data_IF_808972714555
#
_entry.id   IF_808972714555
#
_cell.length_a   1.000
_cell.length_b   1.000
_cell.length_c   1.000
_cell.angle_alpha   90.00
_cell.angle_beta   90.00
_cell.angle_gamma   90.00
#
_symmetry.space_group_name_H-M   'P 1'
#
loop_
_entity.id
_entity.type
_entity.pdbx_description
1 polymer ?
#
# COMPACT_ATOMS: atom_id res chain seq x y z
N UNK A 1 1.80 10.03 -19.49
CA UNK A 1 2.50 8.82 -19.72
C UNK A 1 2.51 8.71 -17.54
N UNK A 2 2.40 7.60 -17.47
CA UNK A 2 2.37 7.92 -15.39
C UNK A 2 3.98 7.79 -15.35
N UNK A 3 3.95 8.18 -14.22
CA UNK A 3 5.48 8.06 -13.74
C UNK A 3 5.54 6.28 -12.68
N UNK A 4 6.54 5.70 -13.13
CA UNK A 4 6.87 4.26 -11.85
C UNK A 4 6.22 4.65 -10.49
N UNK A 5 5.17 3.91 -9.96
CA UNK A 5 5.26 4.11 -8.69
C UNK A 5 5.71 3.11 -7.17
N UNK A 6 6.34 3.34 -6.48
CA UNK A 6 7.03 2.68 -5.54
C UNK A 6 8.59 2.38 -5.73
N UNK A 7 9.27 1.44 -4.70
CA UNK A 7 10.59 1.63 -5.32
C UNK A 7 10.96 -0.13 -5.51
N UNK A 8 11.87 -0.10 -5.86
CA UNK A 8 12.35 -1.49 -6.84
C UNK A 8 12.16 -2.39 -5.38
N UNK A 9 11.84 -3.78 -5.36
CA UNK A 9 12.05 -4.87 -4.56
C UNK A 9 13.90 -4.97 -4.30
N UNK A 10 13.71 -4.74 -2.60
CA UNK A 10 15.34 -4.84 -2.07
C UNK A 10 16.20 -3.85 -2.20
N UNK A 11 16.02 -2.53 -3.51
CA UNK A 11 16.64 -1.57 -3.87
C UNK A 11 17.28 -0.86 -2.64
N UNK A 12 18.42 0.03 -2.78
CA UNK A 12 18.87 1.28 -2.28
C UNK A 12 17.89 1.94 -1.23
N UNK A 13 16.80 2.59 -2.28
CA UNK A 13 16.31 3.42 -2.27
C UNK A 13 14.99 2.66 -1.37
N UNK A 14 14.27 1.57 -1.24
CA UNK A 14 13.56 1.13 -0.60
C UNK A 14 13.89 0.66 0.57
N UNK A 15 15.53 0.54 0.80
CA UNK A 15 16.10 0.03 2.51
C UNK A 15 16.36 1.69 2.89
N UNK A 16 16.51 2.82 2.59
CA UNK A 16 16.56 4.29 2.85
C UNK A 16 15.35 4.80 2.97
N UNK A 17 14.01 4.43 2.93
CA UNK A 17 13.17 4.42 2.80
C UNK A 17 12.75 5.00 4.52
N UNK A 18 11.94 6.23 4.66
CA UNK A 18 11.39 6.94 6.38
C UNK A 18 10.79 5.51 6.71
N UNK A 19 9.44 4.91 5.67
CA UNK A 19 8.74 4.04 6.54
C UNK A 19 9.29 2.85 6.02
N UNK A 20 9.47 1.65 6.79
CA UNK A 20 10.15 0.38 6.87
C UNK A 20 8.75 -0.91 7.03
N UNK A 21 7.83 -0.14 8.05
CA UNK A 21 6.93 -1.03 8.59
C UNK A 21 5.71 -0.84 8.23
N UNK A 22 4.49 -1.76 7.94
CA UNK A 22 3.37 -1.38 7.81
C UNK A 22 2.31 -0.63 8.51
N UNK A 23 3.28 -0.74 10.35
CA UNK A 23 2.01 -0.10 10.98
C UNK A 23 2.11 0.89 10.96
N UNK A 24 3.28 1.69 10.96
CA UNK A 24 3.57 3.23 10.65
C UNK A 24 3.32 3.58 9.07
N UNK A 25 3.34 2.73 8.57
CA UNK A 25 2.53 3.49 7.15
C UNK A 25 0.95 3.40 6.77
N UNK A 26 0.64 2.73 7.69
CA UNK A 26 -1.27 2.97 7.21
C UNK A 26 -1.71 4.00 8.39
N UNK A 27 -0.96 4.05 9.89
CA UNK A 27 -1.55 4.68 11.19
C UNK A 27 -0.98 6.14 11.45
N UNK A 28 0.28 6.54 10.98
CA UNK A 28 1.10 7.40 11.22
C UNK A 28 2.04 8.13 9.73
N UNK A 29 2.25 7.32 9.05
CA UNK A 29 2.51 8.52 7.67
C UNK A 29 2.26 9.82 7.54
N UNK A 30 2.89 10.34 7.64
CA UNK A 30 2.86 11.85 7.09
C UNK A 30 3.22 12.06 5.63
N UNK A 31 3.13 13.59 5.05
CA UNK A 31 3.44 13.94 4.13
C UNK A 31 4.33 14.48 3.84
N UNK A 32 5.00 13.47 3.63
CA UNK A 32 6.68 13.61 3.15
C UNK A 32 7.22 12.77 3.13
N UNK A 33 6.93 11.95 3.67
CA UNK A 33 7.65 10.60 4.24
C UNK A 33 7.49 9.78 3.49
N UNK A 34 8.65 9.07 2.81
CA UNK A 34 9.00 7.92 1.60
C UNK A 34 8.39 6.53 2.68
N UNK A 35 7.90 5.43 1.62
CA UNK A 35 7.33 4.56 2.00
C UNK A 35 8.07 2.94 1.36
N UNK A 36 8.33 1.96 1.76
CA UNK A 36 8.59 1.02 0.80
C UNK A 36 7.39 0.30 0.43
N UNK A 37 6.14 1.04 1.06
CA UNK A 37 4.87 0.60 0.71
C UNK A 37 3.89 1.78 0.22
N UNK A 38 3.32 1.49 -1.05
CA UNK A 38 2.63 2.04 -2.03
C UNK A 38 1.24 1.15 -1.27
N UNK A 39 0.08 2.24 -0.75
CA UNK A 39 -1.15 1.95 -0.72
C UNK A 39 -2.15 2.39 -1.95
N UNK A 40 -2.84 0.84 -2.48
CA UNK A 40 -3.94 1.09 -3.31
C UNK A 40 -5.06 0.50 -2.69
N UNK A 41 -6.33 1.08 -3.54
CA UNK A 41 -7.35 0.50 -3.18
C UNK A 41 -8.61 -0.12 -4.23
N UNK A 42 -8.85 -1.01 -3.44
CA UNK A 42 -9.53 -2.12 -4.81
C UNK A 42 -10.95 -1.36 -5.18
N UNK A 43 -11.65 -0.20 -4.72
CA UNK A 43 -12.81 1.05 -4.55
C UNK A 43 -11.99 2.23 -4.99
N UNK A 44 -12.49 3.11 -6.18
CA UNK A 44 -12.35 4.92 -5.72
C UNK A 44 -13.47 5.53 -5.14
N UNK A 45 -14.15 5.21 -4.74
CA UNK A 45 -15.55 5.72 -3.53
C UNK A 45 -16.23 4.44 -3.10
N UNK A 46 -16.23 4.21 -1.54
CA UNK A 46 -16.77 3.54 -0.92
C UNK A 46 -18.09 4.50 0.24
N UNK A 47 -19.62 3.39 -0.31
CA UNK A 47 -19.92 4.33 0.43
C UNK A 47 -20.12 4.30 1.90
N UNK A 48 -20.13 5.63 2.59
CA UNK A 48 -19.86 5.79 3.87
C UNK A 48 -18.16 6.49 4.15
N UNK A 49 -17.77 6.85 3.01
CA UNK A 49 -16.08 7.48 2.82
C UNK A 49 -15.01 7.29 2.75
N UNK A 50 -14.97 5.68 1.88
CA UNK A 50 -13.84 5.35 2.30
C UNK A 50 -12.97 5.35 0.42
N UNK A 51 -11.98 4.25 0.44
CA UNK A 51 -11.61 4.40 -0.70
C UNK A 51 -10.51 5.25 -1.30
N UNK A 52 -9.78 4.95 -2.59
CA UNK A 52 -8.45 5.72 -2.88
C UNK A 52 -8.68 7.09 -3.14
N UNK A 53 -10.23 7.98 -3.31
CA UNK A 53 -10.10 9.74 -3.05
C UNK A 53 -9.56 9.94 -1.51
N UNK A 54 -9.61 8.95 -0.49
CA UNK A 54 -9.09 9.04 1.06
C UNK A 54 -7.67 9.31 0.69
N UNK A 55 -6.76 8.79 -0.09
CA UNK A 55 -5.22 8.97 0.04
C UNK A 55 -4.49 9.58 -1.28
N UNK A 56 -5.89 9.95 -2.29
CA UNK A 56 -4.93 10.80 -3.08
C UNK A 56 -6.04 12.31 -3.24
N UNK A 57 -4.73 12.99 -3.23
CA UNK A 57 -5.45 14.54 -3.30
C UNK A 57 -5.44 15.20 -4.77
N UNK A 58 -7.01 15.69 -5.19
CA UNK A 58 -6.38 16.46 -6.02
C UNK A 58 -7.22 15.38 -7.67
N UNK A 59 -7.87 14.11 -7.33
CA UNK A 59 -8.42 13.94 -8.55
C UNK A 59 -7.17 13.00 -9.32
N UNK A 60 -5.94 12.73 -8.61
CA UNK A 60 -4.84 12.24 -9.34
C UNK A 60 -5.21 11.13 -9.01
N UNK A 61 -6.24 10.32 -9.57
CA UNK A 61 -5.84 9.04 -9.08
C UNK A 61 -5.69 7.99 -10.32
N UNK A 62 -5.03 7.00 -10.00
CA UNK A 62 -4.26 5.93 -11.13
C UNK A 62 -5.33 4.83 -10.69
N UNK A 63 -5.17 4.43 -11.99
CA UNK A 63 -5.78 2.29 -11.75
C UNK A 63 -4.53 1.81 -12.36
N UNK A 64 -4.82 0.28 -11.82
CA UNK A 64 -3.51 -0.84 -12.27
C UNK A 64 -4.72 -1.85 -12.09
N UNK A 65 -4.54 -2.59 -13.63
CA UNK A 65 -5.11 -3.71 -13.51
C UNK A 65 -4.73 -5.24 -12.44
N UNK A 66 -5.39 -5.92 -12.21
CA UNK A 66 -5.70 -6.53 -10.97
C UNK A 66 -4.87 -7.40 -11.58
N UNK A 67 -5.02 -8.04 -12.40
CA UNK A 67 -4.02 -9.06 -13.89
C UNK A 67 -2.54 -8.93 -13.51
N UNK A 68 -2.30 -7.05 -14.33
CA UNK A 68 -1.34 -7.17 -14.04
C UNK A 68 -0.05 -7.44 -13.03
N UNK A 69 -0.99 -6.48 -11.39
CA UNK A 69 -0.69 -6.96 -10.36
C UNK A 69 -0.08 -8.42 -9.71
N UNK A 70 -1.16 -9.66 -10.28
CA UNK A 70 -1.13 -10.92 -9.92
C UNK A 70 0.28 -11.23 -10.80
N UNK A 71 0.55 -10.63 -12.17
CA UNK A 71 1.51 -11.01 -13.07
C UNK A 71 3.31 -10.38 -12.54
N UNK A 72 2.87 -9.32 -11.79
CA UNK A 72 4.38 -9.03 -10.90
C UNK A 72 4.66 -9.59 -10.09
N UNK A 73 3.56 -9.59 -9.16
CA UNK A 73 3.39 -10.39 -8.15
C UNK A 73 3.69 -11.99 -8.34
N UNK A 74 3.72 -12.80 -8.93
CA UNK A 74 4.20 -14.17 -9.51
C UNK A 74 5.45 -14.10 -10.20
N UNK A 75 5.59 -13.26 -10.77
CA UNK A 75 7.21 -12.40 -11.29
C UNK A 75 8.24 -12.24 -9.96
N UNK A 76 7.91 -11.86 -8.89
CA UNK A 76 8.57 -12.05 -7.78
C UNK A 76 9.10 -10.27 -7.81
N UNK A 77 8.15 -9.36 -8.68
CA UNK A 77 8.77 -8.09 -8.68
C UNK A 77 8.48 -7.26 -7.66
N UNK A 78 6.87 -7.88 -7.48
CA UNK A 78 6.33 -7.30 -6.13
C UNK A 78 5.67 -8.27 -5.03
N UNK A 79 5.70 -7.40 -3.61
CA UNK A 79 4.56 -7.98 -3.20
C UNK A 79 3.52 -7.75 -2.50
N UNK A 80 2.26 -8.31 -2.42
CA UNK A 80 0.70 -7.80 -2.46
C UNK A 80 0.47 -7.80 -0.84
N UNK A 81 -0.35 -6.97 0.05
CA UNK A 81 -0.48 -7.45 1.44
C UNK A 81 -1.53 -7.07 1.81
N UNK A 82 -2.23 -8.68 1.86
CA UNK A 82 -3.93 -7.86 2.27
C UNK A 82 -4.03 -7.34 3.39
N UNK A 83 -5.41 -6.85 4.48
CA UNK A 83 -5.31 -6.40 5.67
C UNK A 83 -5.37 -7.36 6.66
N UNK A 84 -5.57 -8.77 6.76
CA UNK A 84 -5.42 -10.20 7.20
C UNK A 84 -4.01 -10.33 7.28
N UNK A 85 -2.96 -10.13 5.75
CA UNK A 85 -1.82 -10.76 6.12
C UNK A 85 -1.01 -9.09 7.00
N UNK A 86 -1.27 -7.95 6.74
CA UNK A 86 -0.61 -6.75 7.20
C UNK A 86 -0.74 -7.14 8.75
N UNK A 87 -2.45 -7.70 9.50
CA UNK A 87 -2.57 -7.85 10.71
C UNK A 87 -1.61 -8.70 11.40
N UNK A 88 -1.51 -10.03 10.98
CA UNK A 88 -0.62 -10.78 11.04
C UNK A 88 0.36 -10.44 11.55
N UNK A 89 1.21 -10.43 10.61
CA UNK A 89 3.10 -9.82 10.50
C UNK A 89 2.94 -9.03 11.51
N UNK A 90 1.97 -7.74 11.71
CA UNK A 90 2.33 -6.96 13.38
C UNK A 90 1.84 -7.82 14.33
N UNK A 91 1.14 -8.76 14.62
CA UNK A 91 0.64 -9.53 15.46
C UNK A 91 1.70 -10.65 16.60
N UNK A 92 2.80 -10.94 14.70
CA UNK A 92 3.70 -11.57 15.42
C UNK A 92 4.88 -10.96 16.40
N UNK A 93 4.29 -9.04 16.03
CA UNK A 93 5.59 -8.66 16.72
C UNK A 93 6.34 -8.67 17.82
N UNK A 94 7.22 -9.01 18.70
CA UNK A 94 7.93 -9.27 20.05
C UNK A 94 7.49 -8.11 21.21
N UNK A 95 7.27 -7.17 20.32
CA UNK A 95 6.41 -5.94 21.37
C UNK A 95 5.52 -5.79 21.48
N UNK A 96 4.45 -6.29 22.93
CA UNK A 96 3.26 -6.27 22.79
C UNK A 96 2.36 -5.30 22.55
N UNK A 97 3.23 -3.70 22.86
CA UNK A 97 2.11 -2.74 22.41
C UNK A 97 2.13 -2.76 20.69
N UNK A 98 3.15 -3.34 20.22
CA UNK A 98 2.73 -3.16 18.52
C UNK A 98 1.69 -4.05 18.20
N UNK A 99 2.04 -5.47 18.97
CA UNK A 99 0.82 -6.41 18.39
C UNK A 99 -0.57 -6.32 18.84
N UNK A 100 -0.42 -5.27 19.77
CA UNK A 100 -2.27 -5.01 19.64
C UNK A 100 -2.56 -3.57 18.86
N UNK A 101 -1.84 -3.57 18.12
CA UNK A 101 -2.34 -2.30 16.85
C UNK A 101 -2.62 -3.37 15.59
N UNK A 102 -2.28 -4.34 15.69
CA UNK A 102 -2.85 -5.24 14.08
C UNK A 102 -4.42 -5.25 13.94
N UNK A 103 -5.15 -5.56 15.31
CA UNK A 103 -6.40 -4.69 14.77
C UNK A 103 -6.80 -3.28 14.23
N UNK A 104 -6.47 -2.79 14.84
CA UNK A 104 -6.47 -0.96 14.26
C UNK A 104 -6.34 -0.64 13.21
N UNK A 105 -4.66 -1.66 12.85
CA UNK A 105 -4.31 -1.42 11.31
C UNK A 105 -5.30 -2.52 10.03
N UNK A 106 -5.85 -3.07 10.76
CA UNK A 106 -6.84 -4.13 9.65
C UNK A 106 -7.97 -3.63 9.40
N UNK A 107 -8.60 -2.43 10.42
CA UNK A 107 -9.60 -1.95 10.24
C UNK A 107 -10.00 -1.12 9.62
N UNK A 108 -8.54 0.02 9.63
CA UNK A 108 -8.20 0.70 8.71
C UNK A 108 -8.29 0.61 7.61
N UNK A 109 -7.39 -0.85 7.05
CA UNK A 109 -7.39 -0.91 5.59
C UNK A 109 -8.71 -1.48 5.17
N UNK A 110 -9.58 -2.32 5.58
CA UNK A 110 -10.56 -2.37 5.29
C UNK A 110 -11.45 -1.81 4.94
N UNK A 111 -11.65 -1.08 6.18
CA UNK A 111 -12.39 0.75 5.69
C UNK A 111 -12.45 1.13 4.81
N UNK A 112 -11.26 1.16 4.12
CA UNK A 112 -10.99 1.74 2.78
C UNK A 112 -10.55 0.55 1.89
N UNK A 113 -10.92 -0.46 1.75
CA UNK A 113 -10.61 -1.90 0.87
C UNK A 113 -8.85 -1.44 0.66
N UNK A 114 -8.02 -1.03 1.35
CA UNK A 114 -6.71 -0.93 0.89
C UNK A 114 -6.10 -2.23 0.83
N UNK A 115 -5.16 -2.61 -0.19
CA UNK A 115 -3.86 -3.16 0.00
C UNK A 115 -2.75 -2.44 -0.22
N UNK A 116 -1.52 -3.16 0.48
CA UNK A 116 -0.23 -2.76 0.43
C UNK A 116 0.23 -3.37 -0.60
N UNK A 117 1.35 -2.55 -1.44
CA UNK A 117 2.30 -3.12 -2.33
C UNK A 117 3.78 -2.86 -2.49
N UNK A 118 4.46 -3.52 -2.04
CA UNK A 118 5.73 -3.88 -1.73
C UNK A 118 6.58 -3.92 -3.09
N UNK A 119 7.18 -2.97 -3.67
CA UNK A 119 8.39 -3.16 -4.67
C UNK A 119 7.34 -2.10 -5.70
N UNK A 120 8.41 -2.28 -7.06
CA UNK A 120 7.80 -1.06 -8.38
C UNK A 120 7.15 -1.34 -9.04
N UNK A 121 5.91 -0.69 -9.39
CA UNK A 121 5.09 -0.41 -10.59
C UNK A 121 4.95 0.36 -11.35
N UNK A 122 5.77 -0.66 -12.83
CA UNK A 122 5.84 0.36 -13.78
C UNK A 122 5.28 0.95 -15.00
N UNK A 123 5.31 2.04 -15.28
CA UNK A 123 4.63 3.50 -15.73
C UNK A 123 3.74 2.20 -17.31
N UNK A 124 3.79 1.58 -17.73
CA UNK A 124 3.34 1.05 -18.60
C UNK A 124 1.72 0.19 -18.20
N UNK A 125 1.95 0.25 -16.81
CA UNK A 125 0.57 -0.72 -15.93
C UNK A 125 -0.31 0.54 -15.16
N UNK A 126 0.09 1.56 -15.20
CA UNK A 126 -0.82 2.49 -14.49
C UNK A 126 -1.34 3.43 -15.38
N UNK A 127 -2.42 3.88 -15.55
CA UNK A 127 -3.82 4.47 -16.41
C UNK A 127 -4.25 5.82 -15.88
N UNK A 128 -4.59 6.62 -16.03
CA UNK A 128 -5.47 7.49 -15.17
C UNK A 128 -6.63 7.38 -14.98
N UNK A 129 -7.41 7.64 -13.70
CA UNK A 129 -8.69 7.60 -13.26
C UNK A 129 -9.44 8.26 -14.24
N UNK A 130 -10.01 8.14 -15.73
CA UNK A 130 -11.21 9.30 -16.26
C UNK A 130 -12.23 9.10 -15.67
#
# INVERSE_FOLDING_TARGET
MGNPVGFELGSEDAQQADIQNPLEHVLDKESGDTSIYVSFSTAIKIPGGGGSIKFTKKNKIFKVSSEALKQLEAEGKIRIYTAEQVAEVIRQNPHKKISKQANNVKDAMEKNREILIEGQISSEFIVPAT
#
